data_IF_202085708397
#
_entry.id   IF_202085708397
#
_cell.length_a   1.000
_cell.length_b   1.000
_cell.length_c   1.000
_cell.angle_alpha   90.00
_cell.angle_beta   90.00
_cell.angle_gamma   90.00
#
_symmetry.space_group_name_H-M   'P 1'
#
loop_
_entity.id
_entity.type
_entity.pdbx_description
1 polymer ?
#
# COMPACT_ATOMS: atom_id res chain seq x y z
N UNK A 1 -7.09 -29.45 -11.14
CA UNK A 1 -7.31 -29.17 -9.69
C UNK A 1 -6.43 -27.87 -8.96
N UNK A 2 -6.55 -26.87 -9.17
CA UNK A 2 -5.56 -26.02 -8.84
C UNK A 2 -4.93 -25.84 -7.14
N UNK A 3 -3.60 -26.06 -6.97
CA UNK A 3 -3.29 -26.17 -5.66
C UNK A 3 -3.44 -24.92 -4.99
N UNK A 4 -4.38 -25.27 -3.68
CA UNK A 4 -4.14 -24.12 -2.83
C UNK A 4 -3.28 -23.38 -2.23
N UNK A 5 -3.11 -22.22 -2.32
CA UNK A 5 -1.98 -21.31 -1.82
C UNK A 5 -1.57 -21.28 -0.24
N UNK A 6 -0.58 -21.85 -0.18
CA UNK A 6 -0.39 -22.19 1.50
C UNK A 6 -1.01 -21.17 2.51
N UNK A 7 -1.34 -21.23 3.45
CA UNK A 7 -2.21 -20.62 4.27
C UNK A 7 -0.63 -19.12 5.08
N UNK A 8 -0.15 -19.06 4.80
CA UNK A 8 1.09 -18.45 5.35
C UNK A 8 1.73 -17.56 4.37
N UNK A 9 0.25 -16.79 3.73
CA UNK A 9 0.81 -15.37 3.29
C UNK A 9 0.19 -14.26 3.46
N UNK A 10 1.73 -13.54 3.57
CA UNK A 10 1.07 -11.83 4.37
C UNK A 10 0.74 -11.16 3.14
N UNK A 11 0.04 -9.86 3.85
CA UNK A 11 -0.04 -8.84 2.89
C UNK A 11 0.83 -7.81 3.03
N UNK A 12 1.46 -7.40 2.46
CA UNK A 12 2.73 -6.16 2.29
C UNK A 12 1.85 -5.12 1.17
N UNK A 13 1.84 -3.59 1.63
CA UNK A 13 1.47 -2.83 1.09
C UNK A 13 2.77 -1.53 1.48
N UNK A 14 2.88 -1.44 0.33
CA UNK A 14 4.41 -0.69 0.54
C UNK A 14 4.08 0.96 0.10
N UNK A 15 4.56 2.20 0.83
CA UNK A 15 4.30 3.19 0.58
C UNK A 15 3.09 3.72 -0.43
N UNK A 16 1.68 3.93 0.28
CA UNK A 16 0.66 4.33 0.05
C UNK A 16 0.73 5.18 1.26
N UNK A 17 0.85 6.50 0.66
CA UNK A 17 1.56 7.90 1.37
C UNK A 17 0.67 8.97 1.00
N UNK A 18 0.25 10.09 1.44
CA UNK A 18 -0.52 11.19 0.75
C UNK A 18 0.50 12.27 -0.61
N UNK A 19 1.99 12.20 0.36
CA UNK A 19 2.79 12.56 -0.83
C UNK A 19 2.67 12.08 -1.95
N UNK A 20 2.42 10.83 -2.05
CA UNK A 20 2.27 10.08 -3.58
C UNK A 20 0.87 10.68 -4.05
N UNK A 21 -0.40 10.87 -3.64
CA UNK A 21 -1.47 11.25 -4.58
C UNK A 21 -1.17 12.80 -5.31
N UNK A 22 -1.88 12.92 -6.49
CA UNK A 22 -2.14 14.45 -7.10
C UNK A 22 -2.30 15.56 -5.67
N UNK A 23 -0.95 16.40 -6.19
CA UNK A 23 -1.10 17.86 -5.52
C UNK A 23 0.00 17.51 -4.27
N UNK A 24 0.32 15.92 -3.61
CA UNK A 24 1.41 15.80 -3.32
C UNK A 24 2.97 16.49 -3.37
N UNK A 25 3.61 15.92 -2.30
CA UNK A 25 5.04 16.36 -2.52
C UNK A 25 5.99 15.85 -3.80
N UNK A 26 5.83 14.30 -3.99
CA UNK A 26 5.95 13.65 -4.95
C UNK A 26 4.61 12.76 -5.39
N UNK A 27 3.89 13.68 -6.52
CA UNK A 27 2.69 12.57 -7.15
C UNK A 27 3.59 11.82 -7.72
N UNK A 28 2.98 10.54 -7.60
CA UNK A 28 3.00 9.15 -8.68
C UNK A 28 1.84 8.64 -9.44
N UNK A 29 2.40 8.96 -10.76
CA UNK A 29 1.22 8.24 -11.73
C UNK A 29 -0.15 7.19 -10.91
N UNK A 30 -1.28 7.40 -11.75
CA UNK A 30 -1.80 6.18 -11.19
C UNK A 30 -2.47 5.80 -9.40
N UNK A 31 -2.05 6.69 -8.46
CA UNK A 31 -2.12 6.58 -6.85
C UNK A 31 -3.25 6.44 -6.01
N UNK A 32 -4.46 7.00 -7.09
CA UNK A 32 -5.54 6.93 -6.50
C UNK A 32 -6.18 5.72 -7.17
N UNK A 33 -6.14 5.24 -8.03
CA UNK A 33 -6.24 3.60 -8.74
C UNK A 33 -5.63 2.59 -8.09
N UNK A 34 -4.39 3.04 -8.01
CA UNK A 34 -3.69 1.87 -7.17
C UNK A 34 -3.65 2.11 -5.38
N UNK A 35 -4.63 2.83 -4.96
CA UNK A 35 -4.94 2.55 -3.31
C UNK A 35 -6.20 2.15 -3.60
N UNK A 36 -7.11 2.40 -4.47
CA UNK A 36 -8.13 1.99 -4.41
C UNK A 36 -8.39 0.22 -4.22
N UNK A 37 -7.20 -0.21 -5.36
CA UNK A 37 -6.78 -1.72 -5.77
C UNK A 37 -6.45 -2.21 -4.14
N UNK A 38 -5.62 -1.60 -3.58
CA UNK A 38 -5.18 -2.08 -2.27
C UNK A 38 -6.43 -2.13 -1.19
N UNK A 39 -6.92 -1.29 -1.14
CA UNK A 39 -8.21 -1.74 -0.09
C UNK A 39 -8.84 -2.67 -0.13
N UNK A 40 -9.48 -2.76 -2.21
CA UNK A 40 -10.39 -4.32 -1.92
C UNK A 40 -9.31 -5.57 -1.59
N UNK A 41 -8.07 -5.30 -2.07
CA UNK A 41 -7.25 -6.85 -1.45
C UNK A 41 -7.45 -6.66 0.09
N UNK A 42 -6.66 -5.56 0.75
CA UNK A 42 -6.72 -5.53 2.48
C UNK A 42 -8.57 -6.05 3.05
N UNK A 43 -9.27 -5.17 2.22
CA UNK A 43 -11.05 -5.92 2.85
C UNK A 43 -10.90 -7.46 2.15
N UNK A 44 -10.44 -8.12 1.75
CA UNK A 44 -10.45 -9.52 1.60
C UNK A 44 -9.72 -10.21 2.55
N UNK A 45 -8.75 -9.33 3.17
CA UNK A 45 -7.24 -10.08 4.35
C UNK A 45 -7.86 -10.04 5.58
N UNK A 46 -8.84 -9.07 6.27
CA UNK A 46 -9.00 -8.23 7.08
C UNK A 46 -8.62 -9.19 8.82
N UNK A 47 -8.54 -10.30 8.69
CA UNK A 47 -7.82 -11.28 9.52
C UNK A 47 -6.10 -11.58 10.07
N UNK A 48 -5.62 -10.88 8.85
CA UNK A 48 -4.01 -10.75 8.88
C UNK A 48 -3.36 -9.19 9.63
N UNK A 49 -2.43 -9.39 10.31
CA UNK A 49 -0.92 -8.32 10.98
C UNK A 49 -1.09 -7.84 8.93
N UNK A 50 -1.29 -6.63 9.43
CA UNK A 50 -1.08 -5.37 8.05
C UNK A 50 0.29 -4.43 9.20
N UNK A 51 1.25 -4.60 7.99
CA UNK A 51 2.40 -4.16 8.11
C UNK A 51 2.75 -2.27 6.75
N UNK A 52 2.40 -1.84 7.24
CA UNK A 52 3.02 -0.71 6.53
C UNK A 52 4.16 -0.12 6.91
N UNK A 53 4.67 0.43 5.93
CA UNK A 53 6.25 0.99 5.65
C UNK A 53 5.87 2.29 5.15
N UNK A 54 6.38 3.31 5.87
CA UNK A 54 6.01 4.63 5.08
C UNK A 54 7.65 5.81 5.47
N UNK A 55 8.65 5.73 4.47
CA UNK A 55 9.57 6.43 5.58
C UNK A 55 9.15 8.24 5.37
N UNK A 56 9.41 8.51 6.77
CA UNK A 56 9.30 10.24 6.84
C UNK A 56 10.42 10.74 6.28
N UNK A 57 10.32 11.87 5.46
CA UNK A 57 11.34 12.90 4.81
C UNK A 57 11.17 14.05 5.42
N UNK A 58 11.39 14.28 6.72
CA UNK A 58 11.37 15.61 7.25
C UNK A 58 13.05 16.45 7.16
N UNK A 59 13.36 16.69 5.88
CA UNK A 59 15.08 16.96 6.34
C UNK A 59 15.43 17.77 5.01
N UNK A 60 14.51 17.50 3.47
CA UNK A 60 14.94 18.33 2.51
C UNK A 60 13.62 19.64 1.66
N UNK A 61 13.29 19.72 2.86
CA UNK A 61 12.99 21.11 2.49
C UNK A 61 13.81 22.11 3.06
N UNK A 62 14.93 22.39 2.26
CA UNK A 62 15.47 24.00 2.55
C UNK A 62 15.01 24.78 1.57
#
# INVERSE_FOLDING_TARGET
MSKPLPQNNALIIIDIQNDYFTGGLWSVDQMDHMAAKAAEILATRSRLSLMHAAPKYSHLAA
#
